data_IF_496420289431
#
_entry.id   IF_496420289431
#
_cell.length_a   1.000
_cell.length_b   1.000
_cell.length_c   1.000
_cell.angle_alpha   90.00
_cell.angle_beta   90.00
_cell.angle_gamma   90.00
#
_symmetry.space_group_name_H-M   'P 1'
#
loop_
_entity.id
_entity.type
_entity.pdbx_description
1 polymer ?
#
# COMPACT_ATOMS: atom_id res chain seq x y z
N UNK A 1 -3.69 -12.53 1.97
CA UNK A 1 -4.29 -12.89 3.49
C UNK A 1 -5.53 -13.33 3.10
N UNK A 2 -6.00 -14.38 4.11
CA UNK A 2 -7.73 -14.86 3.82
C UNK A 2 -8.33 -14.17 5.07
N UNK A 3 -9.51 -13.10 4.52
CA UNK A 3 -10.03 -12.34 5.21
C UNK A 3 -10.70 -12.73 6.27
N UNK A 4 -11.70 -13.76 5.76
CA UNK A 4 -12.16 -14.73 7.23
C UNK A 4 -11.14 -15.11 8.39
N UNK A 5 -10.25 -15.73 7.71
CA UNK A 5 -9.07 -16.25 8.94
C UNK A 5 -8.66 -14.80 10.31
N UNK A 6 -8.54 -13.67 9.44
CA UNK A 6 -8.58 -12.60 10.21
C UNK A 6 -9.55 -12.10 10.89
N UNK A 7 -10.92 -12.16 10.61
CA UNK A 7 -12.13 -12.05 10.93
C UNK A 7 -12.48 -12.65 12.21
N UNK A 8 -12.67 -13.96 11.84
CA UNK A 8 -12.81 -15.07 13.08
C UNK A 8 -11.45 -14.93 14.22
N UNK A 9 -10.03 -14.62 14.48
CA UNK A 9 -9.46 -14.32 14.95
C UNK A 9 -9.40 -13.26 15.94
N UNK A 10 -10.06 -12.03 15.17
CA UNK A 10 -10.15 -10.96 16.04
C UNK A 10 -11.48 -10.47 16.76
N UNK A 11 -12.60 -11.61 16.64
CA UNK A 11 -13.77 -11.59 17.10
C UNK A 11 -13.92 -13.09 17.76
N UNK A 12 -14.61 -12.79 19.31
CA UNK A 12 -14.20 -13.46 20.28
C UNK A 12 -15.49 -14.56 20.28
N UNK A 13 -16.84 -14.16 19.21
CA UNK A 13 -18.07 -14.80 19.76
C UNK A 13 -17.50 -16.13 18.25
N UNK A 14 -17.06 -15.99 16.97
CA UNK A 14 -16.34 -16.75 16.58
C UNK A 14 -15.08 -17.44 16.47
N UNK A 15 -14.37 -16.74 17.84
CA UNK A 15 -13.08 -18.00 18.19
C UNK A 15 -12.35 -19.72 17.79
N UNK A 16 -14.41 -19.84 19.17
CA UNK A 16 -14.10 -20.92 19.39
C UNK A 16 -14.96 -22.00 17.94
N UNK A 17 -15.63 -21.64 17.21
CA UNK A 17 -16.41 -22.11 16.08
C UNK A 17 -15.57 -23.08 15.13
N UNK A 18 -16.35 -24.16 14.82
CA UNK A 18 -15.64 -24.91 13.84
C UNK A 18 -16.12 -24.42 12.29
N UNK A 19 -15.19 -24.54 11.54
CA UNK A 19 -15.14 -24.25 9.92
C UNK A 19 -16.68 -25.03 9.16
N UNK A 20 -17.40 -25.93 9.94
CA UNK A 20 -18.63 -26.41 9.69
C UNK A 20 -19.90 -25.66 9.88
N UNK A 21 -19.63 -24.72 11.40
CA UNK A 21 -20.81 -24.47 12.45
C UNK A 21 -20.79 -22.64 11.61
N UNK A 22 -19.54 -22.41 11.33
CA UNK A 22 -19.30 -20.88 10.69
C UNK A 22 -20.06 -20.80 8.93
N UNK A 23 -19.97 -22.04 8.67
CA UNK A 23 -19.95 -22.23 7.18
C UNK A 23 -22.05 -21.93 7.06
N UNK A 24 -22.38 -23.01 8.20
CA UNK A 24 -24.24 -23.02 8.91
C UNK A 24 -24.65 -21.95 8.67
N UNK A 25 -23.66 -21.42 9.52
CA UNK A 25 -23.83 -19.99 10.78
C UNK A 25 -23.90 -18.51 9.48
N UNK A 26 -23.37 -18.74 8.24
CA UNK A 26 -23.21 -17.82 6.98
C UNK A 26 -24.38 -18.26 6.02
N UNK A 27 -24.75 -19.49 6.05
CA UNK A 27 -25.90 -19.88 5.37
C UNK A 27 -27.29 -19.15 5.83
N UNK A 28 -27.33 -19.09 6.90
CA UNK A 28 -28.57 -19.03 7.84
C UNK A 28 -28.54 -17.44 7.85
N UNK A 29 -27.64 -16.58 8.15
CA UNK A 29 -27.35 -15.29 8.75
C UNK A 29 -26.55 -14.82 7.57
N UNK A 30 -26.75 -14.23 6.38
CA UNK A 30 -26.56 -13.25 5.52
C UNK A 30 -25.27 -11.78 6.12
N UNK A 31 -25.80 -11.83 6.97
CA UNK A 31 -25.64 -10.40 7.58
C UNK A 31 -24.04 -10.72 8.30
N UNK A 32 -23.67 -11.82 8.90
CA UNK A 32 -22.33 -11.87 8.98
C UNK A 32 -21.43 -12.20 7.64
N UNK A 33 -21.67 -12.52 6.52
CA UNK A 33 -20.76 -12.39 5.43
C UNK A 33 -20.59 -10.95 5.58
N UNK A 34 -21.67 -9.85 5.63
CA UNK A 34 -21.47 -8.28 4.93
C UNK A 34 -20.47 -8.56 6.47
N UNK A 35 -20.73 -8.24 7.48
CA UNK A 35 -19.61 -8.09 8.65
C UNK A 35 -18.16 -8.39 8.33
N UNK A 36 -18.17 -9.65 7.82
CA UNK A 36 -16.49 -10.18 7.12
C UNK A 36 -16.10 -9.24 6.31
N UNK A 37 -17.03 -9.24 5.45
CA UNK A 37 -16.36 -8.06 4.03
C UNK A 37 -16.08 -6.54 4.61
N UNK A 38 -17.20 -6.19 5.42
CA UNK A 38 -16.75 -4.81 5.53
C UNK A 38 -15.78 -4.63 6.57
N UNK A 39 -15.15 -5.73 7.53
CA UNK A 39 -13.52 -5.73 8.38
C UNK A 39 -13.09 -5.73 7.02
N UNK A 40 -12.68 -6.88 6.46
CA UNK A 40 -12.12 -7.08 5.44
C UNK A 40 -11.38 -5.48 4.64
N UNK A 41 -12.84 -4.70 4.39
CA UNK A 41 -12.36 -3.46 3.41
C UNK A 41 -11.61 -2.58 4.32
N UNK A 42 -11.66 -2.87 5.78
CA UNK A 42 -10.53 -2.06 6.80
C UNK A 42 -9.24 -1.94 6.39
N UNK A 43 -9.02 -3.73 6.41
CA UNK A 43 -7.53 -4.20 6.54
C UNK A 43 -6.77 -3.77 4.97
N UNK A 44 -5.76 -2.91 4.80
CA UNK A 44 -5.32 -3.19 3.40
C UNK A 44 -4.35 -4.64 3.29
N UNK A 45 -4.00 -4.78 1.80
CA UNK A 45 -3.82 -5.81 1.50
C UNK A 45 -4.64 -7.02 0.91
N UNK A 46 -5.96 -6.93 1.77
CA UNK A 46 -6.93 -7.91 1.03
C UNK A 46 -7.69 -7.93 0.50
N UNK A 47 -8.84 -8.90 0.09
CA UNK A 47 -9.16 -8.72 -1.44
C UNK A 47 -10.02 -7.77 -1.10
N UNK A 48 -11.12 -8.00 0.09
CA UNK A 48 -12.21 -6.84 0.07
C UNK A 48 -11.54 -5.51 -0.15
N UNK A 49 -10.37 -4.96 0.61
CA UNK A 49 -10.25 -3.77 0.46
C UNK A 49 -9.56 -3.40 -0.97
N UNK A 50 -8.43 -4.23 -1.93
CA UNK A 50 -8.54 -3.90 -2.78
C UNK A 50 -10.01 -3.94 -3.61
N UNK A 51 -11.18 -4.46 -3.60
CA UNK A 51 -12.13 -4.66 -4.54
C UNK A 51 -12.69 -3.34 -4.11
N UNK A 52 -12.74 -2.62 -2.69
CA UNK A 52 -13.60 -0.86 -2.70
C UNK A 52 -12.47 -0.42 -2.94
N UNK A 53 -11.49 -0.46 -3.07
CA UNK A 53 -10.27 0.89 -3.81
C UNK A 53 -10.55 1.14 -5.10
N UNK A 54 -10.46 -0.29 -5.83
CA UNK A 54 -10.83 -0.15 -7.21
C UNK A 54 -12.48 0.31 -7.56
N UNK A 55 -13.45 0.14 -6.92
CA UNK A 55 -14.67 0.81 -6.78
C UNK A 55 -14.69 2.29 -6.55
N UNK A 56 -13.77 2.95 -5.47
CA UNK A 56 -13.80 4.08 -5.43
C UNK A 56 -13.12 4.94 -6.76
N UNK A 57 -11.97 4.14 -7.41
CA UNK A 57 -11.38 4.80 -8.77
C UNK A 57 -12.59 4.46 -9.82
N UNK A 58 -13.37 3.98 -9.95
CA UNK A 58 -14.57 3.72 -10.94
C UNK A 58 -15.40 4.76 -10.51
N UNK A 59 -16.00 5.09 -9.41
CA UNK A 59 -16.86 6.39 -9.41
C UNK A 59 -15.90 7.31 -9.17
N UNK A 60 -14.85 7.49 -8.89
CA UNK A 60 -14.15 8.86 -9.85
C UNK A 60 -14.42 9.41 -10.93
N UNK A 61 -14.37 8.42 -11.83
CA UNK A 61 -14.03 8.02 -13.39
C UNK A 61 -15.69 8.42 -13.77
N UNK A 62 -16.54 7.63 -12.91
CA UNK A 62 -18.47 8.13 -13.29
C UNK A 62 -18.27 9.86 -12.77
N UNK A 63 -17.82 10.28 -11.71
CA UNK A 63 -18.23 11.42 -11.08
C UNK A 63 -17.34 12.45 -11.63
N UNK A 64 -16.13 12.17 -11.84
CA UNK A 64 -15.09 13.57 -12.39
C UNK A 64 -14.51 13.40 -13.54
N UNK A 65 -14.62 12.20 -14.31
CA UNK A 65 -14.69 11.54 -15.70
C UNK A 65 -13.22 11.11 -16.04
N UNK A 66 -12.31 11.21 -17.11
CA UNK A 66 -11.10 10.00 -17.21
C UNK A 66 -9.44 10.46 -16.70
N UNK A 67 -9.23 10.47 -16.27
CA UNK A 67 -7.78 10.56 -15.44
C UNK A 67 -7.15 11.89 -16.45
N UNK A 68 -6.41 12.67 -16.62
CA UNK A 68 -5.51 13.42 -17.30
C UNK A 68 -4.15 13.23 -17.53
N UNK A 69 -3.73 12.70 -16.23
CA UNK A 69 -2.32 11.88 -16.18
C UNK A 69 -2.60 10.65 -15.38
N UNK A 70 -1.70 9.63 -15.67
CA UNK A 70 -0.95 8.52 -15.20
C UNK A 70 -0.21 8.26 -15.38
N UNK A 71 0.95 8.11 -13.87
CA UNK A 71 1.75 7.85 -13.68
C UNK A 71 1.87 6.30 -12.84
N UNK A 72 3.25 6.31 -13.42
CA UNK A 72 3.58 4.43 -12.74
C UNK A 72 5.41 5.30 -11.97
N UNK A 73 5.45 5.03 -10.40
CA UNK A 73 6.87 5.42 -9.69
C UNK A 73 7.23 4.56 -9.23
N UNK A 74 8.61 3.73 -9.60
CA UNK A 74 9.44 2.85 -9.06
C UNK A 74 10.35 3.62 -8.00
N UNK A 75 11.02 2.64 -6.80
CA UNK A 75 11.94 3.11 -6.21
C UNK A 75 13.66 2.67 -7.13
N UNK A 76 14.18 4.32 -7.18
CA UNK A 76 15.78 4.10 -7.60
C UNK A 76 16.28 4.59 -6.16
N UNK A 77 16.19 3.62 -5.09
CA UNK A 77 16.96 3.86 -4.01
C UNK A 77 18.70 3.50 -4.34
N UNK A 78 19.55 3.37 -5.43
CA UNK A 78 20.11 2.96 -6.08
C UNK A 78 20.80 3.92 -6.39
N UNK A 79 20.66 5.30 -6.50
CA UNK A 79 20.92 6.66 -7.10
C UNK A 79 20.83 7.52 -6.32
N UNK A 80 20.20 7.69 -5.07
CA UNK A 80 20.00 8.51 -4.48
C UNK A 80 20.97 8.95 -3.06
N UNK A 81 21.75 9.38 -4.16
CA UNK A 81 22.93 10.20 -2.58
C UNK A 81 22.20 10.60 -1.26
N UNK A 82 21.10 11.45 -1.48
CA UNK A 82 20.76 12.23 -0.35
C UNK A 82 20.16 10.67 0.77
N UNK A 83 19.66 9.36 0.03
CA UNK A 83 19.26 8.51 0.72
C UNK A 83 20.78 7.79 1.35
N UNK A 84 21.47 7.61 0.82
CA UNK A 84 22.93 7.57 1.33
C UNK A 84 23.69 8.24 2.24
N UNK A 85 23.29 9.60 2.57
CA UNK A 85 23.44 10.31 3.59
C UNK A 85 23.04 9.88 4.90
N UNK A 86 21.77 9.22 4.72
CA UNK A 86 20.81 8.85 6.19
C UNK A 86 21.09 7.18 6.35
N UNK A 87 21.52 6.55 5.50
CA UNK A 87 22.08 5.41 5.75
C UNK A 87 24.01 4.97 6.25
N UNK A 88 24.54 5.97 5.75
CA UNK A 88 26.15 6.00 6.53
C UNK A 88 26.34 7.46 6.54
N UNK A 89 27.33 7.47 7.37
CA UNK A 89 28.67 8.91 8.12
C UNK A 89 29.69 8.77 6.42
N UNK A 90 29.73 8.56 5.90
CA UNK A 90 30.86 8.19 4.76
C UNK A 90 30.80 8.76 3.56
N UNK A 91 31.17 9.56 2.76
CA UNK A 91 30.75 10.16 1.56
C UNK A 91 29.88 8.59 0.44
N UNK A 92 28.24 8.98 0.08
CA UNK A 92 27.83 8.78 -0.74
C UNK A 92 28.45 8.13 -2.09
N UNK A 93 29.83 8.90 -2.62
CA UNK A 93 30.24 8.80 -4.35
C UNK A 93 31.52 7.69 -3.66
N UNK A 94 32.09 7.91 -2.30
CA UNK A 94 32.65 6.92 -1.90
C UNK A 94 32.07 4.92 -2.04
N UNK A 95 31.12 4.65 -1.84
CA UNK A 95 30.40 3.87 -1.44
C UNK A 95 30.48 2.74 -2.48
N UNK A 96 30.72 1.83 -3.17
CA UNK A 96 30.28 0.79 -4.07
C UNK A 96 29.10 0.57 -4.38
N UNK A 97 28.66 -0.17 -5.03
CA UNK A 97 27.63 -0.64 -5.96
C UNK A 97 26.61 -1.60 -4.50
N UNK A 98 27.67 -2.52 -4.18
CA UNK A 98 27.85 -3.74 -3.53
C UNK A 98 27.48 -3.00 -1.72
N UNK A 99 28.19 -2.26 -1.53
CA UNK A 99 27.82 -1.27 0.02
C UNK A 99 26.58 -0.44 -0.52
N UNK A 100 26.27 -0.06 -1.45
CA UNK A 100 25.07 0.60 -1.31
C UNK A 100 23.99 -0.39 -1.55
N UNK A 101 24.08 -1.61 -1.77
CA UNK A 101 22.81 -2.48 -2.03
C UNK A 101 22.60 -3.17 -0.68
N UNK A 102 23.89 -2.92 0.11
CA UNK A 102 24.13 -4.00 1.70
C UNK A 102 23.33 -2.58 2.69
N UNK A 103 23.28 -1.32 2.04
CA UNK A 103 23.17 -0.24 3.26
C UNK A 103 21.34 -0.39 2.92
N UNK A 104 20.98 -0.58 1.92
CA UNK A 104 19.43 -0.56 1.30
C UNK A 104 19.03 -1.57 2.29
N UNK A 105 19.40 -2.94 2.07
CA UNK A 105 19.23 -4.31 2.41
C UNK A 105 18.76 -4.36 4.12
N UNK A 106 19.65 -3.56 4.86
CA UNK A 106 20.10 -3.50 7.03
C UNK A 106 19.08 -2.21 6.69
N UNK A 107 18.88 -1.77 6.18
CA UNK A 107 17.55 -0.93 6.56
C UNK A 107 16.31 -0.83 5.65
N UNK A 108 15.58 -1.13 5.32
CA UNK A 108 14.35 -1.17 4.57
C UNK A 108 13.58 -0.14 5.12
N UNK A 109 13.21 -0.13 5.74
CA UNK A 109 12.68 1.20 6.49
C UNK A 109 12.51 2.24 6.88
N UNK A 110 14.50 2.86 6.51
CA UNK A 110 14.68 4.01 6.24
C UNK A 110 14.30 4.20 4.78
N UNK A 111 14.32 3.13 3.84
CA UNK A 111 14.54 3.41 2.42
C UNK A 111 13.04 3.68 1.91
N UNK A 112 12.12 2.77 2.81
CA UNK A 112 10.67 3.06 2.41
C UNK A 112 9.90 4.48 3.18
N UNK A 113 10.54 4.74 3.97
CA UNK A 113 9.98 6.16 4.71
C UNK A 113 10.72 7.43 3.85
N UNK A 114 11.91 7.17 3.43
CA UNK A 114 12.05 8.15 2.25
C UNK A 114 11.28 8.28 0.94
N UNK A 115 11.42 6.77 0.40
CA UNK A 115 10.27 6.83 -0.96
C UNK A 115 9.17 7.84 -0.86
N UNK A 116 7.97 7.00 0.65
CA UNK A 116 7.07 7.59 0.87
C UNK A 116 6.83 9.10 0.73
N UNK A 117 8.32 9.50 1.52
CA UNK A 117 8.33 11.30 1.48
C UNK A 117 8.68 11.68 0.57
N UNK A 118 9.77 11.25 -0.67
CA UNK A 118 9.97 11.62 -1.87
C UNK A 118 8.47 11.39 -2.91
N UNK A 119 7.50 10.87 -2.54
CA UNK A 119 6.44 10.51 -3.41
C UNK A 119 5.35 11.82 -3.10
N UNK A 120 5.12 11.64 -1.41
CA UNK A 120 4.18 12.75 -0.96
C UNK A 120 4.73 14.32 -1.71
N UNK A 121 5.95 14.80 -1.45
CA UNK A 121 6.75 15.88 -1.40
C UNK A 121 6.70 15.77 -3.18
N UNK A 122 6.76 14.74 -4.30
CA UNK A 122 6.44 14.79 -5.65
C UNK A 122 4.67 15.17 -6.03
N UNK A 123 4.00 15.03 -5.04
CA UNK A 123 2.57 14.94 -5.30
C UNK A 123 2.12 16.20 -4.79
N UNK A 124 2.58 16.71 -3.72
CA UNK A 124 2.08 18.40 -3.28
C UNK A 124 3.02 19.20 -3.97
N UNK A 125 4.66 19.63 -4.41
CA UNK A 125 4.66 20.23 -5.08
C UNK A 125 4.84 20.54 -5.95
N UNK A 126 4.52 19.07 -6.92
CA UNK A 126 4.66 19.07 -8.48
C UNK A 126 3.25 19.39 -9.28
N UNK A 127 2.50 18.00 -8.88
CA UNK A 127 1.40 17.77 -9.00
C UNK A 127 0.15 18.68 -8.76
N UNK A 128 0.00 18.87 -7.21
CA UNK A 128 -1.16 19.98 -6.95
C UNK A 128 -0.49 21.12 -7.21
N UNK A 129 0.75 21.47 -6.88
CA UNK A 129 1.04 22.79 -7.55
C UNK A 129 1.32 23.51 -8.70
N UNK A 130 1.98 22.68 -9.06
CA UNK A 130 2.06 23.06 -10.93
C UNK A 130 1.13 22.45 -11.63
N UNK A 131 0.27 21.59 -11.58
CA UNK A 131 -0.56 20.75 -12.33
C UNK A 131 -1.29 20.98 -11.97
N UNK A 132 -1.91 21.78 -10.53
CA UNK A 132 -3.42 21.86 -10.34
C UNK A 132 -4.16 20.93 -9.67
N UNK A 133 -3.46 19.72 -9.76
CA UNK A 133 -4.09 18.47 -9.78
C UNK A 133 -4.62 18.76 -7.76
N UNK A 134 -6.60 18.48 -8.41
CA UNK A 134 -7.24 18.69 -6.94
C UNK A 134 -7.84 16.78 -6.59
N UNK A 135 -8.12 16.05 -7.72
CA UNK A 135 -8.00 14.94 -7.22
C UNK A 135 -7.44 13.54 -7.74
N UNK A 136 -7.10 12.87 -6.76
CA UNK A 136 -5.74 11.64 -7.24
C UNK A 136 -6.48 10.48 -6.59
N UNK A 137 -6.29 9.17 -7.28
CA UNK A 137 -6.27 7.82 -6.74
C UNK A 137 -4.99 7.50 -6.34
N UNK A 138 -5.01 6.72 -5.48
CA UNK A 138 -2.77 6.09 -5.65
C UNK A 138 -3.04 4.56 -4.92
N UNK A 139 -2.25 3.39 -5.42
CA UNK A 139 -1.42 2.58 -5.28
C UNK A 139 -0.39 2.61 -4.62
N UNK A 140 0.20 1.98 -3.49
CA UNK A 140 1.22 1.27 -3.18
C UNK A 140 1.37 0.14 -3.47
N UNK A 141 2.60 -0.55 -4.12
CA UNK A 141 2.79 -1.33 -3.87
C UNK A 141 4.08 -2.38 -3.07
N UNK A 142 4.28 -3.18 -2.27
CA UNK A 142 6.03 -3.45 -1.45
C UNK A 142 6.30 -4.96 -2.27
N UNK A 143 7.02 -4.74 -2.72
CA UNK A 143 7.80 -5.70 -3.24
C UNK A 143 9.20 -5.96 -1.89
N UNK A 144 9.64 -7.53 -2.17
CA UNK A 144 10.67 -7.91 -1.60
C UNK A 144 11.46 -6.68 -0.84
N UNK A 145 12.19 -6.12 -1.58
CA UNK A 145 13.31 -5.55 -1.25
C UNK A 145 12.98 -3.77 -1.11
N UNK A 146 11.83 -3.39 -1.16
CA UNK A 146 10.96 -1.82 -0.93
C UNK A 146 10.31 -1.89 -1.91
N UNK A 147 9.26 -0.61 -0.81
CA UNK A 147 8.40 0.20 -1.84
C UNK A 147 8.43 0.06 -3.62
N UNK A 148 7.69 -0.34 -4.34
CA UNK A 148 7.20 -0.09 -5.60
C UNK A 148 6.10 -0.29 -6.12
N UNK A 149 6.18 0.83 -7.25
CA UNK A 149 4.88 1.57 -7.69
C UNK A 149 3.42 2.13 -7.26
N UNK A 150 3.47 3.34 -7.45
CA UNK A 150 2.14 3.98 -7.34
C UNK A 150 1.61 4.31 -8.72
N UNK A 151 0.47 3.47 -9.28
CA UNK A 151 -0.84 3.94 -9.68
C UNK A 151 -1.61 5.34 -9.48
#
# INVERSE_FOLDING_TARGET
>A
MNDGNVFVKNNKEYQNMTTAQLKDLISENMSVMSHIMYYGWNIPGTKAFWHNNGNKLHDMVEQIGLPSIFLTMSCADGHWNDLYRLLSDVDPNSLTEQDRRRLVQDNPHIVDSFFDFRIKTFLSEVLQKQYKVTDYWYRIEFQHRALHTVW
#
